data_IF_006042271691
#
_entry.id   IF_006042271691
#
_cell.length_a   1.000
_cell.length_b   1.000
_cell.length_c   1.000
_cell.angle_alpha   90.00
_cell.angle_beta   90.00
_cell.angle_gamma   90.00
#
_symmetry.space_group_name_H-M   'P 1'
#
loop_
_entity.id
_entity.type
_entity.pdbx_description
1 polymer ?
#
# COMPACT_ATOMS: atom_id res chain seq x y z
N UNK A 1 -3.47 -7.86 9.97
CA UNK A 1 -2.63 -6.54 10.76
C UNK A 1 -1.86 -5.91 10.01
N UNK A 2 -1.99 -4.32 9.81
CA UNK A 2 -1.05 -3.57 9.14
C UNK A 2 -0.13 -2.95 10.16
N UNK A 3 1.28 -3.26 9.26
CA UNK A 3 2.48 -2.64 10.15
C UNK A 3 2.74 -1.60 9.69
N UNK A 4 3.49 -0.69 10.16
CA UNK A 4 4.68 0.57 9.64
C UNK A 4 5.91 -0.09 8.62
N UNK A 5 6.27 -0.09 7.76
CA UNK A 5 7.05 -0.35 7.55
C UNK A 5 8.82 0.22 7.92
N UNK A 6 9.64 -0.95 8.34
CA UNK A 6 10.88 -1.18 8.78
C UNK A 6 12.06 -0.78 7.79
N UNK A 7 13.32 -0.73 8.05
CA UNK A 7 14.08 -1.00 7.49
C UNK A 7 14.57 -2.75 7.40
N UNK A 8 14.49 -2.80 8.77
CA UNK A 8 15.10 -4.29 8.87
C UNK A 8 13.84 -5.53 7.39
N UNK A 9 12.87 -4.68 7.39
CA UNK A 9 11.84 -5.58 6.13
C UNK A 9 12.29 -4.98 4.77
N UNK A 10 13.15 -4.24 4.61
CA UNK A 10 13.11 -3.99 2.92
C UNK A 10 13.37 -4.70 1.93
N UNK A 11 13.80 -6.17 2.38
CA UNK A 11 13.92 -7.07 1.41
C UNK A 11 12.23 -7.90 1.00
N UNK A 12 11.67 -7.95 1.58
CA UNK A 12 10.78 -8.30 2.15
C UNK A 12 9.78 -7.27 1.06
N UNK A 13 9.63 -6.42 1.43
CA UNK A 13 8.85 -5.22 0.85
C UNK A 13 9.24 -4.74 -0.40
N UNK A 14 10.83 -5.04 -0.80
CA UNK A 14 10.73 -4.85 -2.18
C UNK A 14 10.39 -6.08 -3.21
N UNK A 15 10.12 -7.05 -2.73
CA UNK A 15 9.55 -8.46 -3.69
C UNK A 15 7.97 -8.20 -3.48
N UNK A 16 7.26 -7.49 -2.73
CA UNK A 16 5.79 -7.02 -2.52
C UNK A 16 5.82 -6.49 -3.70
N UNK A 17 6.45 -5.22 -3.44
CA UNK A 17 6.52 -4.18 -4.80
C UNK A 17 6.62 -4.26 -5.82
N UNK A 18 7.45 -5.45 -5.82
CA UNK A 18 7.76 -5.79 -7.50
C UNK A 18 6.74 -6.49 -8.18
N UNK A 19 5.44 -6.74 -7.67
CA UNK A 19 4.55 -7.27 -8.05
C UNK A 19 3.74 -6.43 -9.03
N UNK A 20 3.72 -4.41 -8.34
CA UNK A 20 3.19 -4.14 -9.46
C UNK A 20 4.26 -3.74 -10.72
N UNK A 21 3.59 -3.83 -11.88
CA UNK A 21 4.01 -4.25 -13.22
C UNK A 21 4.70 -2.85 -13.66
N UNK A 22 5.46 -1.30 -12.82
CA UNK A 22 5.84 -0.05 -13.11
C UNK A 22 6.97 -0.44 -11.82
N UNK A 23 6.87 -1.80 -11.30
CA UNK A 23 8.42 -1.93 -10.38
C UNK A 23 8.60 -3.18 -10.12
N UNK A 24 9.23 -3.48 -11.36
CA UNK A 24 9.68 -4.67 -11.76
C UNK A 24 11.02 -4.72 -11.71
N UNK A 25 11.77 -3.63 -12.44
CA UNK A 25 13.63 -3.35 -12.32
C UNK A 25 14.06 -2.93 -11.02
N UNK A 26 15.13 -3.43 -10.86
CA UNK A 26 15.44 -3.32 -9.69
C UNK A 26 15.99 -1.91 -9.51
N UNK A 27 16.72 -0.86 -10.04
CA UNK A 27 16.67 0.02 -9.92
C UNK A 27 15.10 0.93 -9.63
N UNK A 28 14.22 0.47 -10.25
CA UNK A 28 12.73 1.51 -10.04
C UNK A 28 13.12 1.00 -8.77
N UNK A 29 12.80 0.13 -8.30
CA UNK A 29 12.17 -0.62 -6.86
C UNK A 29 13.25 0.06 -5.75
N UNK A 30 14.55 -0.19 -6.08
CA UNK A 30 15.32 1.35 -5.16
C UNK A 30 14.82 2.29 -5.03
N UNK A 31 14.58 2.98 -6.39
CA UNK A 31 14.64 4.83 -6.14
C UNK A 31 13.31 4.39 -5.40
N UNK A 32 12.06 3.88 -5.80
CA UNK A 32 10.72 4.14 -5.29
C UNK A 32 11.06 3.77 -3.71
N UNK A 33 11.69 2.64 -3.44
CA UNK A 33 12.09 2.28 -1.77
C UNK A 33 12.60 4.28 -0.98
N UNK A 34 13.17 4.68 -1.87
CA UNK A 34 14.36 5.70 -1.57
C UNK A 34 13.31 6.80 -1.20
N UNK A 35 12.34 7.46 -1.50
CA UNK A 35 11.17 8.17 -1.61
C UNK A 35 10.72 7.82 -0.45
N UNK A 36 10.26 6.46 0.00
CA UNK A 36 9.22 5.81 1.19
C UNK A 36 10.09 6.04 2.47
N UNK A 37 11.66 6.20 2.44
CA UNK A 37 12.48 6.44 3.24
C UNK A 37 12.96 7.78 4.03
N UNK A 38 13.31 8.19 3.05
CA UNK A 38 13.41 10.09 3.03
C UNK A 38 12.70 10.78 3.39
N UNK A 39 11.47 10.67 2.37
CA UNK A 39 10.01 11.64 2.41
C UNK A 39 9.40 11.37 3.62
N UNK A 40 8.98 11.95 4.35
CA UNK A 40 8.20 11.67 5.76
C UNK A 40 6.58 11.67 5.20
N UNK A 41 6.22 12.66 4.34
CA UNK A 41 5.17 12.78 3.78
C UNK A 41 4.48 11.35 3.10
N UNK A 42 5.63 10.14 2.55
CA UNK A 42 5.37 8.76 1.91
C UNK A 42 5.53 7.73 2.99
N UNK A 43 4.29 6.79 2.98
CA UNK A 43 4.34 6.09 4.33
C UNK A 43 3.60 4.75 3.50
N UNK A 44 4.50 4.01 3.88
CA UNK A 44 4.92 2.16 3.30
C UNK A 44 4.69 1.55 4.75
N UNK A 45 3.74 0.45 4.46
CA UNK A 45 3.31 -0.29 5.16
C UNK A 45 2.74 -1.83 4.66
N UNK A 46 2.71 -2.63 5.44
CA UNK A 46 3.23 -4.14 5.37
C UNK A 46 1.90 -5.09 6.18
N UNK A 47 1.09 -6.30 5.52
CA UNK A 47 0.12 -6.56 6.06
C UNK A 47 1.06 -8.16 6.62
N UNK A 48 0.77 -8.28 7.07
CA UNK A 48 0.96 -9.31 8.26
C UNK A 48 -0.15 -10.28 8.62
N UNK A 49 0.34 -11.86 7.96
CA UNK A 49 -0.65 -12.70 8.07
C UNK A 49 0.04 -14.16 8.91
N UNK A 50 -0.56 -14.21 9.94
CA UNK A 50 0.34 -15.41 10.86
C UNK A 50 1.37 -14.45 11.00
N UNK A 51 2.84 -15.70 10.50
CA UNK A 51 4.24 -14.95 10.66
C UNK A 51 4.66 -14.68 9.10
N UNK A 52 3.74 -14.36 8.04
CA UNK A 52 4.24 -13.67 6.89
C UNK A 52 3.60 -12.53 6.59
N UNK A 53 4.65 -11.57 6.12
CA UNK A 53 4.37 -10.36 5.26
C UNK A 53 3.74 -10.61 3.81
N UNK A 54 2.51 -10.73 3.61
CA UNK A 54 1.69 -10.98 2.34
C UNK A 54 0.86 -10.08 1.53
N UNK A 55 1.33 -8.82 2.10
CA UNK A 55 0.79 -7.54 1.56
C UNK A 55 1.44 -6.19 1.92
N UNK A 56 1.12 -5.38 0.77
CA UNK A 56 1.99 -3.82 0.84
C UNK A 56 1.06 -3.10 0.62
N UNK A 57 1.29 -1.54 1.23
CA UNK A 57 0.37 -0.24 0.91
C UNK A 57 1.44 0.55 1.04
N UNK A 58 1.68 1.61 -0.08
CA UNK A 58 2.12 2.88 -0.07
C UNK A 58 1.26 3.74 -0.10
N UNK A 59 1.57 4.72 0.67
CA UNK A 59 0.54 5.80 0.32
C UNK A 59 1.57 7.08 0.59
N UNK A 60 0.95 8.46 0.13
CA UNK A 60 1.65 9.77 0.44
C UNK A 60 0.37 10.49 1.21
N UNK A 61 0.27 10.99 2.08
CA UNK A 61 -0.37 11.69 3.09
C UNK A 61 -0.26 13.17 2.74
N UNK A 62 -1.57 13.77 2.58
CA UNK A 62 -1.29 14.96 2.57
C UNK A 62 -2.82 16.01 3.45
N UNK A 63 -2.68 17.33 3.79
CA UNK A 63 -3.49 17.75 4.87
C UNK A 63 -4.70 17.51 4.83
N UNK A 64 -5.84 17.59 3.65
CA UNK A 64 -7.20 16.55 3.38
C UNK A 64 -7.36 15.51 2.63
N UNK A 65 -6.05 14.46 2.17
CA UNK A 65 -6.41 13.59 1.46
C UNK A 65 -5.22 12.44 1.22
N UNK A 66 -5.38 11.38 1.32
CA UNK A 66 -4.24 10.55 1.05
C UNK A 66 -4.31 9.87 -0.18
N UNK A 67 -3.33 8.93 -0.99
CA UNK A 67 -3.01 9.08 -2.09
C UNK A 67 -2.31 7.66 -2.22
N UNK A 68 -2.83 6.64 -2.88
CA UNK A 68 -2.36 5.31 -2.74
C UNK A 68 -1.50 5.59 -4.25
N UNK A 69 -0.14 5.08 -4.00
CA UNK A 69 0.64 4.53 -4.84
C UNK A 69 1.03 3.19 -5.28
N UNK A 70 0.91 2.57 -4.05
CA UNK A 70 1.34 1.05 -4.52
C UNK A 70 0.47 0.15 -3.44
N UNK A 71 0.03 -0.90 -3.97
CA UNK A 71 -0.88 -1.64 -2.87
C UNK A 71 -0.48 -3.27 -4.12
N UNK A 72 -0.12 -4.13 -3.52
CA UNK A 72 -0.01 -5.80 -4.13
C UNK A 72 -0.18 -6.38 -2.71
N UNK A 73 -0.43 -7.37 -3.18
CA UNK A 73 -0.86 -8.91 -2.37
C UNK A 73 0.13 -9.76 -3.19
N UNK A 74 0.76 -10.89 -2.12
CA UNK A 74 1.45 -11.60 -2.85
C UNK A 74 0.22 -12.73 -3.56
N UNK A 75 0.79 -13.40 -4.57
CA UNK A 75 -0.14 -13.78 -5.41
C UNK A 75 -0.44 -15.33 -5.02
N UNK A 76 0.13 -15.81 -3.90
CA UNK A 76 0.00 -17.03 -3.48
C UNK A 76 -1.13 -16.72 -2.18
N UNK A 77 -1.64 -15.17 -2.18
CA UNK A 77 -2.44 -15.34 -0.83
C UNK A 77 -3.74 -14.14 -1.56
N UNK A 78 -3.77 -14.29 -3.00
CA UNK A 78 -4.84 -13.59 -3.84
C UNK A 78 -5.85 -14.10 -3.31
N UNK A 79 -7.08 -13.41 -3.14
CA UNK A 79 -8.86 -14.36 -2.88
C UNK A 79 -8.86 -13.74 -1.49
N UNK A 80 -8.17 -13.87 -0.81
CA UNK A 80 -8.47 -13.48 0.88
C UNK A 80 -8.84 -12.76 1.61
N UNK A 81 -8.95 -11.31 0.32
CA UNK A 81 -9.84 -10.27 0.78
C UNK A 81 -8.30 -9.48 1.46
N UNK A 82 -7.59 -9.95 1.47
CA UNK A 82 -5.92 -9.26 1.97
C UNK A 82 -6.02 -7.09 1.63
N UNK A 83 -5.85 -7.14 0.26
CA UNK A 83 -6.19 -5.74 -0.39
C UNK A 83 -7.18 -5.11 0.21
N UNK A 84 -8.38 -5.50 0.12
CA UNK A 84 -9.64 -4.82 0.81
C UNK A 84 -9.37 -4.36 2.10
N UNK A 85 -8.21 -5.72 3.05
CA UNK A 85 -8.59 -5.29 4.44
C UNK A 85 -7.60 -4.23 4.54
N UNK A 86 -6.25 -4.06 3.99
CA UNK A 86 -5.36 -2.90 3.94
C UNK A 86 -6.27 -1.28 3.76
N UNK A 87 -7.22 -1.66 2.54
CA UNK A 87 -7.94 -0.40 2.41
C UNK A 87 -8.39 0.34 3.47
N UNK A 88 -9.40 -0.95 3.81
CA UNK A 88 -10.13 -0.41 5.08
C UNK A 88 -9.34 -0.05 6.28
N UNK A 89 -8.23 -0.59 6.68
CA UNK A 89 -7.41 -0.03 7.88
C UNK A 89 -7.13 1.11 7.32
N UNK A 90 -6.41 1.26 6.57
CA UNK A 90 -5.42 2.06 6.17
C UNK A 90 -6.57 3.98 6.16
N UNK A 91 -8.01 3.37 5.63
CA UNK A 91 -9.25 4.25 5.92
C UNK A 91 -9.34 4.87 7.32
N UNK A 92 -9.21 3.95 8.17
CA UNK A 92 -9.42 4.46 9.97
C UNK A 92 -8.74 5.12 10.31
N UNK A 93 -7.09 4.99 9.67
CA UNK A 93 -5.78 5.31 10.07
C UNK A 93 -5.83 6.86 9.61
N UNK A 94 -6.86 7.11 8.81
CA UNK A 94 -6.57 8.34 7.75
C UNK A 94 -7.97 9.13 7.41
N UNK A 95 -9.01 8.77 9.10
CA UNK A 95 -10.37 8.78 8.31
C UNK A 95 -11.07 10.12 7.96
N UNK A 96 -9.67 11.54 8.38
CA UNK A 96 -10.45 12.62 8.21
C UNK A 96 -9.98 13.20 6.77
N UNK A 97 -9.18 12.43 6.22
CA UNK A 97 -8.50 12.27 4.61
C UNK A 97 -9.69 11.20 3.45
N UNK A 98 -9.39 12.47 2.28
CA UNK A 98 -9.91 11.52 1.31
C UNK A 98 -9.16 10.75 0.87
N UNK A 99 -9.61 9.98 0.45
CA UNK A 99 -7.87 8.70 -0.34
C UNK A 99 -8.08 8.57 -1.72
N UNK A 100 -7.54 8.62 -2.43
CA UNK A 100 -7.23 9.29 -4.19
C UNK A 100 -6.29 8.19 -4.87
N UNK A 101 -6.63 7.25 -5.87
CA UNK A 101 -6.16 6.32 -6.43
C UNK A 101 -4.94 7.41 -7.31
N UNK A 102 -4.31 6.77 -7.87
CA UNK A 102 -3.53 6.99 -8.92
C UNK A 102 -4.18 6.05 -10.26
N UNK A 103 -3.34 6.55 -11.36
CA UNK A 103 -3.66 5.40 -12.75
C UNK A 103 -3.48 3.94 -11.92
N UNK A 104 -2.53 4.07 -11.58
CA UNK A 104 -1.50 2.51 -11.74
C UNK A 104 -2.87 1.68 -10.04
N UNK A 105 -3.27 2.05 -9.71
CA UNK A 105 -4.09 1.89 -8.20
C UNK A 105 -5.70 1.97 -8.44
N UNK A 106 -5.97 2.67 -9.78
CA UNK A 106 -7.77 2.83 -9.60
C UNK A 106 -8.47 1.82 -10.12
N UNK A 107 -7.98 0.66 -10.62
CA UNK A 107 -8.59 -0.44 -10.60
C UNK A 107 -8.38 -1.18 -9.45
N UNK A 108 -7.97 -1.84 -8.63
CA UNK A 108 -7.91 -2.09 -7.58
C UNK A 108 -9.06 -1.38 -6.33
N UNK A 109 -8.65 -0.16 -6.66
CA UNK A 109 -9.62 0.20 -5.61
C UNK A 109 -11.06 0.87 -5.90
N UNK A 110 -11.28 0.48 -7.31
CA UNK A 110 -13.01 0.66 -8.02
C UNK A 110 -13.39 -1.14 -7.03
N UNK A 111 -12.77 -1.70 -6.51
CA UNK A 111 -13.42 -3.06 -6.32
C UNK A 111 -13.69 -2.99 -4.80
N UNK A 112 -12.99 -2.23 -3.81
CA UNK A 112 -12.89 -1.58 -2.49
C UNK A 112 -13.53 -0.21 -2.31
N UNK A 113 -15.23 -0.30 -1.95
CA UNK A 113 -16.08 0.38 -2.15
C UNK A 113 -15.27 1.57 -0.53
N UNK A 114 -15.18 3.06 -0.89
CA UNK A 114 -14.81 3.50 -0.05
C UNK A 114 -16.20 4.04 1.06
N UNK A 115 -15.90 4.02 2.34
CA UNK A 115 -17.06 3.78 2.99
C UNK A 115 -17.48 5.56 3.38
N UNK A 116 -16.43 6.42 3.10
CA UNK A 116 -16.81 7.85 3.10
C UNK A 116 -17.32 7.82 1.77
N UNK A 117 -18.82 8.89 1.88
CA UNK A 117 -19.62 9.47 0.55
C UNK A 117 -20.34 8.22 0.11
N UNK A 118 -20.30 7.02 1.05
CA UNK A 118 -21.23 6.02 0.79
C UNK A 118 -22.51 6.44 1.77
N UNK A 119 -23.90 7.09 1.21
CA UNK A 119 -24.70 7.76 2.33
C UNK A 119 -26.09 6.94 1.49
#
# INVERSE_FOLDING_TARGET
>A
MLFRYKKSFEKIAMGLLSFMPKERELKKLQQTMHIYEENPDWQLYLWKKGEDFVGLLGVEVAEDRFIIHHISVNPSHRGEGIGHAMIEKIQQIMQDREMIATKETEAFLTKCPQKKGEL
#
